data_IF_691215812411
#
_entry.id   IF_691215812411
#
_cell.length_a   1.000
_cell.length_b   1.000
_cell.length_c   1.000
_cell.angle_alpha   90.00
_cell.angle_beta   90.00
_cell.angle_gamma   90.00
#
_symmetry.space_group_name_H-M   'P 1'
#
loop_
_entity.id
_entity.type
_entity.pdbx_description
1 polymer ?
#
# COMPACT_ATOMS: atom_id res chain seq x y z
N UNK A 1 17.93 -8.53 0.48
CA UNK A 1 17.98 -7.60 2.42
C UNK A 1 16.92 -6.95 1.87
N UNK A 2 15.25 -6.24 2.03
CA UNK A 2 14.54 -5.61 1.90
C UNK A 2 14.94 -4.31 2.87
N UNK A 3 15.66 -3.45 2.58
CA UNK A 3 15.77 -2.00 3.27
C UNK A 3 14.65 -1.01 3.14
N UNK A 4 14.66 -0.34 4.48
CA UNK A 4 13.59 0.97 3.97
C UNK A 4 13.46 1.54 2.91
N UNK A 5 15.14 1.87 2.48
CA UNK A 5 15.37 2.76 1.23
C UNK A 5 14.49 1.88 0.14
N UNK A 6 14.96 1.13 -0.18
CA UNK A 6 14.42 0.00 -1.12
C UNK A 6 13.03 -0.06 -0.85
N UNK A 7 12.35 -0.05 -0.05
CA UNK A 7 10.76 -0.35 -0.03
C UNK A 7 10.60 1.29 -0.27
N UNK A 8 10.61 2.14 0.22
CA UNK A 8 10.28 3.49 -0.33
C UNK A 8 10.55 4.37 -1.58
N UNK A 9 11.54 3.87 -1.74
CA UNK A 9 11.67 3.96 -3.44
C UNK A 9 10.40 3.22 -4.19
N UNK A 10 10.49 2.18 -4.20
CA UNK A 10 9.30 1.01 -4.79
C UNK A 10 8.04 1.57 -4.54
N UNK A 11 7.35 2.15 -3.20
CA UNK A 11 6.56 2.94 -3.74
C UNK A 11 6.36 3.75 -3.66
N UNK A 12 7.51 5.06 -4.11
CA UNK A 12 8.04 5.87 -4.17
C UNK A 12 7.12 5.91 -6.14
N UNK A 13 7.67 5.22 -6.83
CA UNK A 13 7.28 5.16 -8.06
C UNK A 13 5.76 4.42 -8.40
N UNK A 14 5.06 3.96 -7.87
CA UNK A 14 3.73 3.95 -7.67
C UNK A 14 2.49 4.68 -7.07
N UNK A 15 3.58 6.18 -6.55
CA UNK A 15 2.85 6.93 -6.38
C UNK A 15 1.87 8.00 -7.34
N UNK A 16 0.48 8.00 -6.34
CA UNK A 16 -0.12 8.54 -7.18
C UNK A 16 -1.38 7.39 -8.59
N UNK A 17 -0.46 6.15 -7.91
CA UNK A 17 -1.26 4.80 -9.14
C UNK A 17 -2.22 4.45 -8.21
N UNK A 18 -2.85 3.25 -8.76
CA UNK A 18 -3.55 2.31 -8.35
C UNK A 18 -2.86 0.97 -7.76
N UNK A 19 -3.38 0.74 -6.21
CA UNK A 19 -2.59 -0.15 -5.67
C UNK A 19 -3.53 -1.20 -5.26
N UNK A 20 -3.10 -2.31 -4.85
CA UNK A 20 -3.28 -3.44 -4.47
C UNK A 20 -2.71 -3.75 -3.09
N UNK A 21 -3.34 -3.89 -2.02
CA UNK A 21 -2.97 -3.79 -0.57
C UNK A 21 -3.86 -5.18 0.40
N UNK A 22 -2.81 -6.05 0.75
CA UNK A 22 -3.03 -7.09 1.22
C UNK A 22 -2.83 -7.13 2.67
N UNK A 23 -3.64 -6.73 3.98
CA UNK A 23 -3.19 -7.01 5.24
C UNK A 23 -3.37 -7.88 5.82
N UNK A 24 -2.33 -8.57 6.70
CA UNK A 24 -2.30 -9.77 7.41
C UNK A 24 -2.75 -9.07 9.02
N UNK A 25 -3.62 -9.39 9.18
CA UNK A 25 -4.09 -9.10 10.82
C UNK A 25 -3.77 -10.08 11.73
N UNK A 26 -5.15 -10.08 12.64
CA UNK A 26 -4.55 -10.94 14.02
C UNK A 26 -5.03 -12.31 13.12
N UNK A 27 -4.97 -13.31 13.85
CA UNK A 27 -4.83 -14.78 13.44
C UNK A 27 -4.48 -14.95 11.84
N UNK A 28 -4.00 -14.62 11.40
CA UNK A 28 -3.67 -14.59 9.92
C UNK A 28 -4.55 -14.55 9.25
N UNK A 29 -5.35 -13.32 9.32
CA UNK A 29 -6.46 -13.00 8.62
C UNK A 29 -6.39 -12.10 7.69
N UNK A 30 -6.45 -12.42 6.34
CA UNK A 30 -5.90 -11.22 5.48
C UNK A 30 -7.25 -10.79 4.60
N UNK A 31 -7.12 -9.29 4.64
CA UNK A 31 -7.72 -8.84 4.23
C UNK A 31 -7.17 -7.83 2.90
N UNK A 32 -8.06 -7.55 1.89
CA UNK A 32 -7.57 -7.09 0.53
C UNK A 32 -8.30 -5.87 0.44
N UNK A 33 -7.90 -4.76 -0.09
CA UNK A 33 -8.57 -3.81 -0.83
C UNK A 33 -7.56 -3.14 -1.97
N UNK A 34 -8.07 -1.97 -2.81
CA UNK A 34 -7.61 -1.18 -3.30
C UNK A 34 -7.69 0.54 -3.44
N UNK A 35 -6.83 0.57 -3.57
CA UNK A 35 -6.32 2.24 -3.40
C UNK A 35 -5.58 2.71 -3.91
N UNK A 36 -5.18 4.01 -4.08
CA UNK A 36 -4.77 4.83 -5.35
C UNK A 36 -3.21 5.06 -3.42
N UNK A 37 -1.95 4.98 -3.92
CA UNK A 37 -1.18 5.27 -3.24
C UNK A 37 -0.41 7.21 -3.22
N UNK A 38 -1.20 7.95 -2.35
CA UNK A 38 -1.31 9.40 -2.67
C UNK A 38 -0.43 10.05 -1.83
N UNK A 39 0.35 9.58 -0.85
CA UNK A 39 1.56 9.60 -0.22
C UNK A 39 2.55 9.25 0.57
N UNK A 40 3.96 9.21 -0.29
CA UNK A 40 4.92 8.72 0.42
C UNK A 40 6.41 9.58 1.00
N UNK A 41 6.04 9.23 2.41
CA UNK A 41 6.78 9.90 3.54
C UNK A 41 8.21 9.07 4.01
N UNK A 42 9.17 10.03 4.69
CA UNK A 42 9.83 9.55 5.48
C UNK A 42 10.00 8.18 5.97
N UNK A 43 8.79 8.07 6.63
CA UNK A 43 8.73 6.42 7.80
C UNK A 43 7.12 6.20 7.21
N UNK A 44 6.62 6.28 6.20
CA UNK A 44 5.14 5.81 6.49
C UNK A 44 4.92 6.36 5.17
N UNK A 45 3.97 5.68 4.40
CA UNK A 45 2.97 5.93 3.32
C UNK A 45 1.62 6.21 3.39
N UNK A 46 0.80 6.92 2.55
CA UNK A 46 -0.43 6.74 2.67
C UNK A 46 -1.00 6.37 1.39
N UNK A 47 -2.59 5.98 1.44
CA UNK A 47 -3.53 5.00 0.71
C UNK A 47 -4.74 5.44 0.60
N UNK A 48 -5.43 6.41 -0.40
CA UNK A 48 -6.46 7.08 -0.02
C UNK A 48 -7.19 5.85 -0.92
N UNK A 49 -8.20 5.15 0.13
CA UNK A 49 -9.05 4.65 -0.35
C UNK A 49 -10.88 4.76 -0.54
N UNK A 50 -11.28 3.60 -0.73
CA UNK A 50 -13.28 4.07 -1.22
C UNK A 50 -13.36 2.92 -0.69
N UNK A 51 -14.58 3.23 -0.40
CA UNK A 51 -15.48 2.50 0.50
C UNK A 51 -17.33 3.07 0.34
N UNK A 52 -17.77 2.57 -0.34
CA UNK A 52 -19.20 3.21 -1.40
C UNK A 52 -19.12 4.70 -1.68
N UNK A 53 -19.63 5.22 -0.81
CA UNK A 53 -19.29 6.99 -1.54
C UNK A 53 -18.03 7.58 -0.32
N UNK A 54 -17.73 6.69 0.24
CA UNK A 54 -16.64 7.48 1.52
C UNK A 54 -15.32 7.12 0.63
N UNK A 55 -14.74 8.16 0.91
CA UNK A 55 -13.54 8.11 0.63
C UNK A 55 -12.75 8.65 2.06
N UNK A 56 -11.37 7.68 2.43
CA UNK A 56 -10.96 7.89 3.38
C UNK A 56 -9.48 7.36 3.07
N UNK A 57 -8.22 8.03 4.19
CA UNK A 57 -6.86 7.49 4.02
C UNK A 57 -6.61 7.08 4.74
N UNK A 58 -5.59 5.95 4.96
CA UNK A 58 -5.38 4.89 5.71
C UNK A 58 -3.50 4.84 5.63
N UNK A 59 -2.69 4.83 6.75
CA UNK A 59 -1.05 5.35 6.36
C UNK A 59 -0.69 3.49 7.32
N UNK A 60 0.24 3.61 6.35
CA UNK A 60 0.87 2.53 6.54
C UNK A 60 2.59 2.76 7.53
N UNK A 61 3.19 1.58 8.02
CA UNK A 61 4.66 1.97 8.18
C UNK A 61 5.58 1.34 6.92
N UNK A 62 6.94 1.39 6.89
CA UNK A 62 7.24 0.52 5.82
C UNK A 62 7.85 -0.68 6.35
N UNK A 63 8.03 -0.34 8.04
CA UNK A 63 8.04 -2.04 8.46
C UNK A 63 7.44 -2.88 8.40
N UNK A 64 6.00 -2.43 8.30
CA UNK A 64 4.91 -3.59 8.41
C UNK A 64 5.02 -3.96 6.89
N UNK A 65 5.35 -3.43 5.58
CA UNK A 65 5.93 -3.80 4.75
C UNK A 65 6.70 -4.63 4.41
N UNK A 66 7.90 -4.39 5.29
CA UNK A 66 9.45 -5.14 5.37
C UNK A 66 9.00 -6.90 6.45
N UNK A 67 8.22 -6.67 6.95
CA UNK A 67 7.57 -7.73 8.03
C UNK A 67 6.67 -8.53 7.02
N UNK A 68 6.16 -8.18 6.42
CA UNK A 68 5.01 -8.74 5.18
C UNK A 68 4.03 -8.60 5.76
N UNK A 69 3.61 -7.61 6.79
CA UNK A 69 2.06 -7.47 7.42
C UNK A 69 1.56 -7.30 6.58
N UNK A 70 2.13 -6.03 5.09
CA UNK A 70 1.11 -5.29 4.30
C UNK A 70 1.83 -5.30 3.06
N UNK A 71 1.08 -5.80 2.19
CA UNK A 71 1.95 -5.73 0.61
C UNK A 71 1.10 -5.10 0.06
N UNK A 72 1.89 -4.37 -1.20
CA UNK A 72 1.42 -3.76 -1.67
C UNK A 72 1.66 -3.55 -3.60
N UNK A 73 0.80 -4.22 -4.10
CA UNK A 73 1.17 -4.38 -5.36
C UNK A 73 0.80 -3.38 -6.64
N UNK A 74 1.49 -3.16 -7.34
CA UNK A 74 0.47 -2.44 -8.38
C UNK A 74 -0.52 -3.10 -8.87
N UNK A 75 -1.85 -2.39 -9.94
CA UNK A 75 -2.66 -3.13 -10.30
C UNK A 75 -2.28 -2.55 -11.89
N UNK A 76 -1.89 -4.01 -12.45
CA UNK A 76 -2.19 -3.61 -14.08
C UNK A 76 -3.33 -3.14 -14.52
N UNK A 77 -3.09 -2.09 -15.63
CA UNK A 77 -3.92 -1.22 -16.63
C UNK A 77 -4.01 -2.17 -17.48
N UNK A 78 -5.17 -2.59 -17.80
CA UNK A 78 -5.39 -3.11 -18.75
C UNK A 78 -5.07 -2.33 -20.10
N UNK A 79 -4.33 -2.58 -21.07
CA UNK A 79 -4.00 -2.10 -22.40
C UNK A 79 -5.55 -2.18 -23.11
N UNK A 80 -5.89 -0.81 -23.65
CA UNK A 80 -7.06 -1.24 -24.01
C UNK A 80 -6.69 -1.27 -25.31
#
# INVERSE_FOLDING_TARGET
MTSLNVVRRELAQMNGHKVHILVVGDRNKVTDATGILDGVYPSLFTVRMRSGRRIFHRSFRYSEVITKRVTVTPVAQSPR
#
